data_IF_170480044531
#
_entry.id   IF_170480044531
#
_cell.length_a   1.000
_cell.length_b   1.000
_cell.length_c   1.000
_cell.angle_alpha   90.00
_cell.angle_beta   90.00
_cell.angle_gamma   90.00
#
_symmetry.space_group_name_H-M   'P 1'
#
loop_
_entity.id
_entity.type
_entity.pdbx_description
1 polymer ?
#
# COMPACT_ATOMS: atom_id res chain seq x y z
N UNK A 1 15.69 -6.59 -0.74
CA UNK A 1 14.00 -5.41 -0.76
C UNK A 1 14.23 -5.29 0.97
N UNK A 2 13.86 -5.88 2.05
CA UNK A 2 13.45 -5.50 3.47
C UNK A 2 14.67 -4.47 3.70
N UNK A 3 15.95 -4.53 3.42
CA UNK A 3 16.99 -4.00 3.95
C UNK A 3 16.80 -2.94 3.20
N UNK A 4 16.01 -2.28 1.55
CA UNK A 4 16.17 -1.09 1.64
C UNK A 4 15.19 -0.28 1.91
N UNK A 5 14.09 -1.28 2.05
CA UNK A 5 12.85 -0.37 3.13
C UNK A 5 13.42 -0.28 4.36
N UNK A 6 13.94 -0.76 5.09
CA UNK A 6 14.66 -0.39 6.72
C UNK A 6 15.07 1.25 5.98
N UNK A 7 16.43 0.87 5.31
CA UNK A 7 16.74 1.96 5.50
C UNK A 7 16.10 3.56 4.48
N UNK A 8 14.62 3.47 4.05
CA UNK A 8 13.86 4.60 3.69
C UNK A 8 12.97 4.72 4.41
N UNK A 9 12.83 4.25 5.94
CA UNK A 9 12.34 3.97 7.02
C UNK A 9 10.69 3.42 6.74
N UNK A 10 10.47 2.41 5.64
CA UNK A 10 8.90 2.59 5.37
C UNK A 10 8.30 1.18 6.26
N UNK A 11 9.66 0.44 6.63
CA UNK A 11 9.66 -0.45 7.86
C UNK A 11 10.53 -0.48 8.98
N UNK A 12 10.13 -0.76 9.74
CA UNK A 12 10.61 -0.84 11.19
C UNK A 12 10.86 -2.38 12.20
N UNK A 13 11.85 -2.83 12.92
CA UNK A 13 11.53 -3.98 13.87
C UNK A 13 10.45 -3.73 14.63
N UNK A 14 9.78 -4.70 15.13
CA UNK A 14 8.96 -4.30 16.31
C UNK A 14 8.38 -5.59 17.03
N UNK A 15 8.14 -5.66 18.11
CA UNK A 15 7.60 -6.75 18.70
C UNK A 15 6.05 -6.15 19.19
N UNK A 16 5.06 -7.21 18.89
CA UNK A 16 3.43 -7.39 18.26
C UNK A 16 3.06 -8.36 19.06
N UNK A 17 1.95 -8.18 19.13
CA UNK A 17 0.73 -9.61 19.26
C UNK A 17 0.56 -9.99 18.35
N UNK A 18 0.22 -8.94 17.08
CA UNK A 18 0.05 -9.59 15.66
C UNK A 18 0.76 -9.73 14.84
N UNK A 19 0.48 -10.57 13.89
CA UNK A 19 1.34 -11.59 12.98
C UNK A 19 0.89 -11.87 11.42
N UNK A 20 0.77 -10.57 10.17
CA UNK A 20 0.48 -11.18 8.94
C UNK A 20 1.62 -11.85 8.31
N UNK A 21 1.54 -12.84 7.77
CA UNK A 21 2.03 -13.87 6.89
C UNK A 21 2.58 -12.89 5.68
N UNK A 22 4.09 -13.03 4.89
CA UNK A 22 4.35 -12.32 3.91
C UNK A 22 4.67 -13.60 2.68
N UNK A 23 4.13 -13.05 1.35
CA UNK A 23 3.44 -14.02 0.37
C UNK A 23 5.00 -13.60 -0.55
N UNK A 24 5.94 -13.27 -0.96
CA UNK A 24 7.12 -13.55 -2.25
C UNK A 24 6.28 -13.30 -3.64
N UNK A 25 5.80 -12.59 -4.33
CA UNK A 25 5.44 -12.83 -5.57
C UNK A 25 6.29 -12.38 -6.54
N UNK A 26 6.36 -13.38 -7.27
CA UNK A 26 7.56 -13.25 -8.59
C UNK A 26 6.79 -12.57 -10.17
N UNK A 27 6.97 -11.31 -10.71
CA UNK A 27 6.48 -10.78 -11.69
C UNK A 27 6.94 -11.40 -12.86
N UNK A 28 5.82 -10.72 -13.74
CA UNK A 28 6.61 -11.70 -15.17
C UNK A 28 7.81 -10.16 -15.95
N UNK A 29 8.22 -9.02 -15.15
CA UNK A 29 9.65 -8.63 -15.27
C UNK A 29 10.39 -9.26 -15.00
N UNK A 30 10.43 -10.40 -14.02
CA UNK A 30 11.46 -10.56 -13.26
C UNK A 30 11.39 -10.74 -11.66
N UNK A 31 11.21 -9.48 -11.52
CA UNK A 31 11.02 -8.57 -10.02
C UNK A 31 10.50 -9.61 -8.94
N UNK A 32 10.99 -9.73 -7.70
CA UNK A 32 10.42 -10.08 -6.66
C UNK A 32 9.38 -9.20 -5.94
N UNK A 33 8.54 -9.14 -5.90
CA UNK A 33 7.76 -8.36 -4.52
C UNK A 33 7.42 -9.12 -3.28
N UNK A 34 7.66 -8.48 -1.93
CA UNK A 34 7.31 -8.87 -0.98
C UNK A 34 5.36 -8.41 -0.76
N UNK A 35 4.52 -9.21 -1.02
CA UNK A 35 3.38 -8.70 -0.04
C UNK A 35 2.91 -9.32 0.95
N UNK A 36 2.49 -8.38 1.99
CA UNK A 36 1.59 -8.84 3.36
C UNK A 36 0.40 -9.12 3.01
N UNK A 37 -0.02 -10.65 3.58
CA UNK A 37 -1.54 -10.93 3.93
C UNK A 37 -2.10 -10.31 4.80
N UNK A 38 -2.72 -9.10 4.86
CA UNK A 38 -3.36 -8.29 6.03
C UNK A 38 -5.10 -8.63 5.59
N UNK A 39 -5.82 -9.82 4.95
CA UNK A 39 -7.02 -10.41 5.09
C UNK A 39 -7.70 -10.15 6.21
N UNK A 40 -6.89 -10.96 7.29
CA UNK A 40 -7.64 -11.13 8.57
C UNK A 40 -7.58 -9.93 9.29
N UNK A 41 -6.70 -8.96 9.31
CA UNK A 41 -6.79 -7.68 9.74
C UNK A 41 -7.98 -7.22 9.03
N UNK A 42 -8.33 -6.83 7.98
CA UNK A 42 -9.40 -6.07 7.13
C UNK A 42 -10.46 -6.56 7.09
N UNK A 43 -10.63 -7.94 7.97
CA UNK A 43 -11.57 -8.09 8.36
C UNK A 43 -12.09 -7.72 9.38
N UNK A 44 -11.36 -7.45 10.79
CA UNK A 44 -11.50 -6.90 12.02
C UNK A 44 -11.12 -5.10 11.98
N UNK A 45 -10.72 -4.45 10.90
CA UNK A 45 -10.40 -3.19 10.47
C UNK A 45 -12.35 -2.46 9.91
N UNK A 46 -12.39 -1.41 10.54
CA UNK A 46 -13.87 -0.30 10.50
C UNK A 46 -13.77 -0.44 9.23
N UNK A 47 -14.76 -0.78 8.19
CA UNK A 47 -14.60 0.13 6.59
C UNK A 47 -14.43 1.80 6.44
N UNK A 48 -13.90 1.97 5.93
CA UNK A 48 -13.69 3.32 5.61
C UNK A 48 -14.45 3.70 3.92
N UNK A 49 -15.61 4.40 4.08
CA UNK A 49 -16.18 5.08 2.95
C UNK A 49 -15.04 6.62 2.30
N UNK A 50 -14.09 5.77 1.05
CA UNK A 50 -13.70 6.63 0.29
C UNK A 50 -14.27 7.29 -0.82
N UNK A 51 -14.26 8.87 -1.28
CA UNK A 51 -14.78 9.46 -1.98
C UNK A 51 -14.38 8.98 -3.22
N UNK A 52 -13.67 7.82 -3.73
CA UNK A 52 -13.27 7.72 -5.01
C UNK A 52 -14.37 7.53 -6.10
N UNK A 53 -13.54 8.27 -6.91
CA UNK A 53 -15.01 8.63 -8.15
C UNK A 53 -15.17 7.78 -8.93
N UNK A 54 -16.21 7.18 -9.43
CA UNK A 54 -16.80 6.23 -10.66
C UNK A 54 -16.04 6.65 -11.88
N UNK A 55 -15.66 5.30 -12.59
CA UNK A 55 -15.01 5.52 -13.74
C UNK A 55 -15.74 6.13 -15.05
N UNK A 56 -17.11 6.04 -14.85
CA UNK A 56 -18.48 6.58 -15.93
C UNK A 56 -18.23 8.24 -15.38
N UNK A 57 -18.12 8.65 -14.18
CA UNK A 57 -18.22 10.26 -13.66
C UNK A 57 -16.73 10.93 -14.18
N UNK A 58 -15.37 9.86 -14.12
CA UNK A 58 -14.29 10.59 -14.54
C UNK A 58 -14.18 10.71 -15.64
N UNK A 59 -14.60 9.37 -16.46
CA UNK A 59 -14.30 9.85 -18.09
C UNK A 59 -15.47 10.86 -18.18
N UNK A 60 -17.10 11.20 -18.33
CA UNK A 60 -17.67 12.81 -18.62
C UNK A 60 -16.36 13.66 -17.96
N UNK A 61 -15.96 13.45 -17.17
CA UNK A 61 -15.13 15.05 -16.32
C UNK A 61 -14.22 15.41 -17.43
N UNK A 62 -12.99 14.20 -17.40
CA UNK A 62 -12.25 14.07 -18.85
C UNK A 62 -12.31 14.90 -20.35
N UNK A 63 -13.84 13.81 -20.77
CA UNK A 63 -14.29 14.28 -22.21
C UNK A 63 -14.89 15.84 -22.30
N UNK A 64 -15.19 16.15 -20.85
CA UNK A 64 -15.35 18.00 -21.38
C UNK A 64 -13.93 18.62 -20.81
N UNK A 65 -13.09 18.33 -20.53
CA UNK A 65 -12.09 19.13 -20.86
C UNK A 65 -11.00 19.37 -21.30
N UNK A 66 -9.96 19.98 -21.76
CA UNK A 66 -9.07 20.41 -22.51
C UNK A 66 -8.63 20.20 -23.68
N UNK A 67 -7.80 20.97 -24.62
CA UNK A 67 -7.17 20.74 -25.85
C UNK A 67 -6.38 19.79 -25.80
N UNK A 68 -5.28 19.96 -24.55
CA UNK A 68 -4.71 18.80 -23.93
C UNK A 68 -4.37 17.75 -22.90
N UNK A 69 -3.91 16.99 -22.69
CA UNK A 69 -4.09 16.17 -21.71
C UNK A 69 -2.22 15.92 -21.20
N UNK A 70 -2.09 15.74 -19.45
CA UNK A 70 -1.07 15.10 -19.12
C UNK A 70 -1.49 13.98 -18.05
N UNK A 71 -0.65 13.13 -17.95
CA UNK A 71 -0.58 11.92 -17.19
C UNK A 71 0.15 11.80 -15.70
N UNK A 72 0.43 12.09 -14.44
CA UNK A 72 1.35 11.88 -13.51
C UNK A 72 0.80 10.59 -12.60
N UNK A 73 2.07 9.92 -12.57
CA UNK A 73 1.42 8.82 -11.83
C UNK A 73 2.53 8.86 -10.43
N UNK A 74 1.98 8.48 -9.40
CA UNK A 74 2.48 9.05 -8.16
C UNK A 74 3.00 7.64 -7.24
N UNK A 75 4.32 7.26 -8.01
CA UNK A 75 5.16 5.98 -7.46
C UNK A 75 5.49 5.91 -5.93
N UNK A 76 4.73 4.91 -5.66
CA UNK A 76 4.83 4.42 -4.10
C UNK A 76 4.07 5.17 -3.56
N UNK A 77 2.96 6.13 -3.63
CA UNK A 77 1.79 6.65 -3.05
C UNK A 77 2.05 6.34 -1.56
N UNK A 78 1.44 5.52 -1.51
CA UNK A 78 1.34 4.81 0.15
C UNK A 78 1.71 4.81 0.81
N UNK A 79 2.77 4.74 0.61
CA UNK A 79 4.75 5.20 1.54
C UNK A 79 4.62 6.58 1.89
N UNK A 80 3.95 7.29 0.81
CA UNK A 80 4.09 9.04 1.38
C UNK A 80 3.42 9.60 2.66
N UNK A 81 2.19 7.92 2.94
CA UNK A 81 1.26 8.67 4.16
C UNK A 81 1.59 8.18 4.95
N UNK A 82 1.89 8.56 6.36
CA UNK A 82 2.70 8.32 7.70
C UNK A 82 1.63 7.32 8.11
N UNK A 83 1.62 6.68 8.51
CA UNK A 83 1.17 5.23 9.17
C UNK A 83 0.98 5.82 10.91
N UNK A 84 -0.11 6.34 11.64
CA UNK A 84 -0.48 6.46 12.99
C UNK A 84 0.22 5.91 13.71
N UNK A 85 1.08 6.29 15.03
CA UNK A 85 2.27 5.65 15.88
C UNK A 85 1.51 4.41 16.63
N UNK A 86 0.04 5.02 17.25
CA UNK A 86 -0.90 3.35 17.85
C UNK A 86 -0.98 2.33 16.54
N UNK A 87 -1.22 2.46 15.22
CA UNK A 87 -1.32 1.78 13.95
C UNK A 87 -0.26 0.77 13.86
N UNK A 88 0.95 1.29 14.22
CA UNK A 88 2.19 0.66 13.93
C UNK A 88 2.39 -0.87 14.25
N UNK A 89 1.82 -1.35 15.66
CA UNK A 89 1.79 -2.83 16.51
C UNK A 89 1.08 -3.53 15.51
N UNK A 90 0.00 -2.63 14.61
CA UNK A 90 -1.06 -3.99 14.37
C UNK A 90 -0.83 -4.27 12.50
N UNK A 91 0.32 -3.93 12.00
CA UNK A 91 0.89 -4.11 10.68
C UNK A 91 2.17 -4.81 10.64
N UNK A 92 2.57 -5.86 11.92
CA UNK A 92 3.94 -6.47 11.77
C UNK A 92 3.72 -7.33 10.49
N UNK A 93 4.69 -7.86 10.12
CA UNK A 93 5.37 -9.04 9.40
C UNK A 93 6.34 -9.92 9.68
N UNK A 94 6.52 -10.88 9.41
CA UNK A 94 7.47 -11.69 10.13
C UNK A 94 9.05 -11.15 8.76
N UNK A 95 9.84 -10.82 9.28
CA UNK A 95 11.08 -10.40 8.64
C UNK A 95 12.06 -11.50 9.41
N UNK A 96 12.42 -12.55 8.32
CA UNK A 96 13.66 -13.40 8.73
C UNK A 96 14.41 -13.28 9.35
N UNK A 97 14.30 -13.52 10.66
CA UNK A 97 16.38 -12.78 11.52
C UNK A 97 17.33 -13.38 10.93
#
# INVERSE_FOLDING_TARGET
MIRKLESQGVVSKVRSPFNSPISPVHKSSGEWRLTVDYHALNEVTPPLSAAVPDRELQYELESKAAKWYATIDIANAFFSIPLAADCRAKLPSPGRA
#
